data_IF_939647619322
#
_entry.id   IF_939647619322
#
_cell.length_a   1.000
_cell.length_b   1.000
_cell.length_c   1.000
_cell.angle_alpha   90.00
_cell.angle_beta   90.00
_cell.angle_gamma   90.00
#
_symmetry.space_group_name_H-M   'P 1'
#
loop_
_entity.id
_entity.type
_entity.pdbx_description
1 polymer ?
#
# COMPACT_ATOMS: atom_id res chain seq x y z
N UNK A 1 -21.97 -67.41 21.22
CA UNK A 1 -23.23 -67.37 20.26
C UNK A 1 -23.02 -66.23 19.47
N UNK A 2 -23.34 -65.75 18.42
CA UNK A 2 -22.59 -66.68 17.38
C UNK A 2 -22.85 -65.25 15.92
N UNK A 3 -21.91 -65.21 15.28
CA UNK A 3 -21.14 -64.45 14.43
C UNK A 3 -21.51 -63.25 13.87
N UNK A 4 -20.03 -62.27 13.54
CA UNK A 4 -19.58 -61.94 12.30
C UNK A 4 -20.73 -61.01 10.97
N UNK A 5 -20.00 -60.06 11.19
CA UNK A 5 -20.49 -59.40 9.20
C UNK A 5 -19.22 -58.64 9.08
N UNK A 6 -18.42 -59.22 8.10
CA UNK A 6 -17.88 -58.62 7.38
C UNK A 6 -17.87 -56.92 6.76
N UNK A 7 -17.71 -56.11 6.47
CA UNK A 7 -17.43 -55.35 5.54
C UNK A 7 -16.01 -54.81 4.77
N UNK A 8 -15.60 -55.33 4.20
CA UNK A 8 -14.48 -54.80 3.48
C UNK A 8 -14.43 -53.57 2.26
N UNK A 9 -13.38 -52.60 3.38
CA UNK A 9 -13.30 -50.91 1.97
C UNK A 9 -11.71 -51.48 1.77
N UNK A 10 -11.41 -51.62 0.77
CA UNK A 10 -9.80 -51.47 0.51
C UNK A 10 -9.83 -50.28 -0.28
N UNK A 11 -9.20 -49.19 0.53
CA UNK A 11 -8.40 -48.12 -0.17
C UNK A 11 -6.62 -48.10 -0.15
N UNK A 12 -5.94 -47.80 -1.36
CA UNK A 12 -5.25 -48.00 -1.69
C UNK A 12 -3.72 -46.71 -1.08
N UNK A 13 -2.54 -47.44 -0.47
CA UNK A 13 -1.61 -46.98 -0.12
C UNK A 13 -0.64 -46.04 -1.00
N UNK A 14 -0.85 -44.59 -0.63
CA UNK A 14 0.35 -44.06 -1.27
C UNK A 14 1.32 -43.60 -0.01
N UNK A 15 2.40 -43.93 -0.65
CA UNK A 15 3.80 -43.90 0.25
C UNK A 15 4.66 -42.30 0.03
N UNK A 16 5.80 -42.16 0.90
CA UNK A 16 6.76 -41.74 1.37
C UNK A 16 6.57 -40.85 2.45
N UNK A 17 7.96 -40.96 3.16
CA UNK A 17 9.22 -41.95 2.83
C UNK A 17 9.73 -40.89 4.66
N UNK A 18 10.18 -42.05 5.73
CA UNK A 18 10.90 -41.65 6.46
C UNK A 18 11.22 -40.46 7.61
N UNK A 19 11.96 -40.98 8.77
CA UNK A 19 12.14 -39.88 9.77
C UNK A 19 13.70 -40.07 9.99
N UNK A 20 13.95 -38.81 10.75
CA UNK A 20 15.15 -39.02 11.96
C UNK A 20 15.95 -37.49 11.82
N UNK A 21 16.21 -36.70 12.33
CA UNK A 21 16.55 -36.45 14.01
C UNK A 21 16.57 -35.73 14.94
N UNK A 22 16.37 -35.42 15.83
CA UNK A 22 17.00 -34.35 16.65
C UNK A 22 17.72 -33.52 17.04
N UNK A 23 18.11 -32.08 17.62
CA UNK A 23 18.81 -32.07 18.41
C UNK A 23 20.20 -30.56 17.82
N UNK A 24 20.09 -29.46 18.57
CA UNK A 24 21.38 -29.20 19.13
C UNK A 24 21.91 -28.01 18.41
N UNK A 25 21.61 -26.45 18.79
CA UNK A 25 21.99 -25.12 19.12
C UNK A 25 23.44 -25.48 18.50
N UNK A 26 23.89 -24.03 17.43
CA UNK A 26 24.78 -22.95 17.74
C UNK A 26 25.25 -21.95 16.54
N UNK A 27 24.91 -20.64 17.36
CA UNK A 27 25.25 -19.59 16.81
C UNK A 27 26.44 -19.34 15.62
N UNK A 28 26.16 -18.14 14.73
CA UNK A 28 27.10 -17.20 14.05
C UNK A 28 27.90 -17.91 12.89
N UNK A 29 27.64 -17.81 11.86
CA UNK A 29 28.61 -16.72 10.88
C UNK A 29 27.83 -16.69 9.27
N UNK A 30 27.73 -15.55 9.21
CA UNK A 30 27.78 -14.72 7.47
C UNK A 30 27.06 -15.60 6.18
N UNK A 31 26.60 -14.37 5.75
CA UNK A 31 26.06 -14.42 3.97
C UNK A 31 25.92 -15.72 3.31
N UNK A 32 24.89 -15.72 2.77
CA UNK A 32 25.67 -15.32 0.66
C UNK A 32 24.45 -14.22 0.25
N UNK A 33 24.77 -13.32 -0.24
CA UNK A 33 23.64 -12.36 -1.20
C UNK A 33 23.07 -13.66 -2.05
N UNK A 34 21.53 -13.12 -2.04
CA UNK A 34 20.93 -13.57 -3.03
C UNK A 34 19.76 -12.67 -3.83
N UNK A 35 19.98 -12.47 -5.07
CA UNK A 35 19.52 -12.04 -6.03
C UNK A 35 18.33 -12.36 -6.85
N UNK A 36 17.10 -11.30 -6.89
CA UNK A 36 16.45 -12.09 -7.43
C UNK A 36 15.10 -10.99 -7.25
N UNK A 37 14.61 -9.92 -8.63
CA UNK A 37 14.71 -10.32 -9.95
C UNK A 37 14.28 -9.06 -10.56
N UNK A 38 14.96 -8.98 -11.82
CA UNK A 38 14.14 -7.95 -12.65
C UNK A 38 12.80 -8.06 -13.07
N UNK A 39 12.01 -7.11 -12.51
CA UNK A 39 10.79 -6.51 -13.05
C UNK A 39 11.54 -4.98 -13.91
N UNK A 40 11.61 -5.22 -15.27
CA UNK A 40 11.05 -5.38 -16.44
C UNK A 40 9.87 -4.17 -16.28
N UNK A 41 10.28 -3.51 -17.95
CA UNK A 41 9.42 -2.47 -17.92
C UNK A 41 7.68 -2.55 -17.78
N UNK A 42 6.90 -2.37 -16.79
CA UNK A 42 5.69 -2.90 -16.40
C UNK A 42 5.43 -1.68 -15.22
N UNK A 43 6.46 -0.56 -14.73
CA UNK A 43 5.83 0.20 -13.09
C UNK A 43 5.07 1.33 -13.54
N UNK A 44 4.64 1.44 -14.68
CA UNK A 44 3.61 2.51 -14.67
C UNK A 44 2.49 2.51 -14.56
N UNK A 45 2.03 0.44 -14.79
CA UNK A 45 0.42 0.19 -14.36
C UNK A 45 0.18 0.25 -12.87
N UNK A 46 1.11 -0.07 -12.44
CA UNK A 46 0.91 -0.56 -10.43
C UNK A 46 0.70 0.98 -10.07
N UNK A 47 1.88 2.30 -10.58
CA UNK A 47 1.33 3.51 -9.75
C UNK A 47 0.44 4.36 -9.84
N UNK A 48 -1.09 3.98 -10.98
CA UNK A 48 -2.12 4.77 -10.91
C UNK A 48 -3.00 3.66 -10.10
N UNK A 49 -3.04 2.51 -9.88
CA UNK A 49 -3.69 2.19 -9.31
C UNK A 49 -4.20 2.36 -7.64
N UNK A 50 -5.53 2.44 -7.37
CA UNK A 50 -6.21 2.23 -5.99
C UNK A 50 -6.53 0.96 -5.19
N UNK A 51 -5.78 0.24 -5.36
CA UNK A 51 -5.91 -1.12 -4.34
C UNK A 51 -5.88 -0.70 -3.16
N UNK A 52 -5.14 0.12 -2.72
CA UNK A 52 -5.53 -0.04 -1.50
C UNK A 52 -7.02 0.57 -0.76
N UNK A 53 -7.82 1.12 -1.63
CA UNK A 53 -9.50 1.14 -1.32
C UNK A 53 -10.16 -0.47 -0.88
N UNK A 54 -9.48 -1.34 -1.42
CA UNK A 54 -9.48 -2.21 -0.62
C UNK A 54 -9.29 -2.62 0.26
N UNK A 55 -7.98 -2.25 0.96
CA UNK A 55 -7.42 -2.62 2.07
C UNK A 55 -8.47 -1.65 3.51
N UNK A 56 -7.79 -0.78 2.94
CA UNK A 56 -8.27 0.85 4.55
C UNK A 56 -9.84 0.49 4.54
N UNK A 57 -9.87 0.66 6.21
CA UNK A 57 -11.19 0.02 6.82
C UNK A 57 -11.95 1.62 6.91
N UNK A 58 -12.78 1.44 7.93
CA UNK A 58 -13.42 2.47 8.43
C UNK A 58 -13.86 1.73 10.15
N UNK A 59 -13.66 2.98 10.94
CA UNK A 59 -14.11 2.73 12.51
C UNK A 59 -15.63 2.15 12.63
N UNK A 60 -15.61 0.64 12.50
CA UNK A 60 -17.11 0.40 13.28
C UNK A 60 -18.09 0.88 12.44
N UNK A 61 -18.28 1.14 11.23
CA UNK A 61 -18.94 2.11 10.38
C UNK A 61 -19.17 3.26 10.42
N UNK A 62 -18.26 4.09 11.15
CA UNK A 62 -17.78 5.31 11.16
C UNK A 62 -16.32 5.68 10.24
N UNK A 63 -16.02 6.81 10.45
CA UNK A 63 -14.77 7.51 10.08
C UNK A 63 -14.12 7.80 10.88
N UNK A 64 -12.80 7.63 10.71
CA UNK A 64 -11.51 7.38 11.81
C UNK A 64 -11.15 8.98 11.76
N UNK A 65 -11.26 9.23 13.20
CA UNK A 65 -10.94 10.40 13.87
C UNK A 65 -9.60 10.93 13.50
N UNK A 66 -9.13 11.74 12.58
CA UNK A 66 -7.72 12.43 12.84
C UNK A 66 -7.56 13.57 13.51
N UNK A 67 -6.70 13.58 13.78
CA UNK A 67 -6.26 15.03 14.81
C UNK A 67 -5.80 16.57 13.33
N UNK A 68 -6.16 17.47 14.59
CA UNK A 68 -6.46 18.55 13.62
C UNK A 68 -5.21 18.71 12.40
N UNK A 69 -3.89 18.63 13.14
CA UNK A 69 -2.95 18.84 12.16
C UNK A 69 -3.30 17.89 10.56
N UNK A 70 -3.26 16.91 10.77
CA UNK A 70 -3.38 15.71 9.83
C UNK A 70 -4.41 16.30 8.62
N UNK A 71 -5.43 16.89 9.26
CA UNK A 71 -6.42 17.23 8.71
C UNK A 71 -6.35 18.70 7.93
N UNK A 72 -5.76 19.39 8.72
CA UNK A 72 -4.95 20.92 7.89
C UNK A 72 -3.80 20.34 6.97
N UNK A 73 -3.06 19.87 7.18
CA UNK A 73 -2.52 18.79 5.75
C UNK A 73 -2.84 18.64 4.82
N UNK A 74 -4.27 17.77 5.14
CA UNK A 74 -4.87 17.29 4.06
C UNK A 74 -5.67 18.16 3.05
N UNK A 75 -6.40 19.03 3.80
CA UNK A 75 -6.91 20.29 3.35
C UNK A 75 -6.01 20.92 2.17
N UNK A 76 -5.18 20.86 2.49
CA UNK A 76 -3.98 22.09 1.95
C UNK A 76 -3.53 21.04 1.05
N UNK A 77 -3.13 19.77 0.83
CA UNK A 77 -3.20 18.84 -0.36
C UNK A 77 -4.80 18.90 -1.08
N UNK A 78 -6.14 18.80 -0.72
CA UNK A 78 -7.19 18.90 -1.49
C UNK A 78 -7.34 20.26 -2.01
N UNK A 79 -6.53 21.83 -1.85
CA UNK A 79 -6.84 22.62 -2.49
C UNK A 79 -5.70 22.92 -3.49
N UNK A 80 -4.73 22.12 -3.39
CA UNK A 80 -3.39 22.00 -3.84
C UNK A 80 -4.18 21.57 -4.96
N UNK A 81 -4.60 20.04 -5.36
CA UNK A 81 -4.67 19.38 -6.33
C UNK A 81 -6.12 19.37 -7.03
N UNK A 82 -7.08 20.79 -6.29
CA UNK A 82 -8.27 20.61 -6.92
C UNK A 82 -8.27 21.90 -7.29
N UNK A 83 -7.23 23.04 -7.31
CA UNK A 83 -6.98 24.20 -7.84
C UNK A 83 -5.87 24.53 -8.86
N UNK A 84 -5.07 23.82 -8.78
CA UNK A 84 -4.07 24.02 -9.51
C UNK A 84 -4.58 22.97 -10.90
N UNK A 85 -3.99 24.09 -12.19
CA UNK A 85 -3.69 23.34 -13.42
C UNK A 85 -2.67 22.56 -14.02
N UNK A 86 -2.23 21.78 -14.41
CA UNK A 86 -1.21 21.40 -15.22
C UNK A 86 -1.23 21.31 -16.47
N UNK A 87 -0.45 21.27 -17.24
CA UNK A 87 -0.22 21.12 -18.84
C UNK A 87 1.18 20.43 -19.16
N UNK A 88 1.89 21.31 -18.88
CA UNK A 88 3.63 21.16 -19.18
C UNK A 88 4.00 20.27 -18.26
N UNK A 89 5.33 19.64 -18.49
CA UNK A 89 6.20 18.71 -17.28
C UNK A 89 6.72 19.46 -16.37
N UNK A 90 7.21 20.75 -16.42
CA UNK A 90 7.06 21.67 -15.88
C UNK A 90 6.65 22.11 -14.77
N UNK A 91 5.23 22.07 -15.19
CA UNK A 91 3.93 22.19 -14.72
C UNK A 91 3.41 21.67 -13.67
N UNK A 92 3.99 19.61 -14.31
CA UNK A 92 3.18 18.88 -13.06
C UNK A 92 4.28 18.47 -11.88
N UNK A 93 5.63 18.75 -13.07
CA UNK A 93 6.66 18.96 -11.37
C UNK A 93 6.61 19.81 -9.81
N UNK A 94 5.79 20.74 -10.46
CA UNK A 94 5.70 22.04 -9.48
C UNK A 94 4.34 21.48 -8.78
N UNK A 95 3.72 20.94 -9.25
CA UNK A 95 2.50 20.25 -8.74
C UNK A 95 2.63 19.55 -7.42
N UNK A 96 3.72 18.43 -8.36
CA UNK A 96 4.17 17.45 -7.60
C UNK A 96 4.88 17.77 -6.21
N UNK A 97 6.50 18.55 -6.52
CA UNK A 97 6.78 19.84 -5.78
C UNK A 97 5.73 19.92 -4.19
N UNK A 98 4.86 20.68 -5.04
CA UNK A 98 4.20 21.37 -3.61
C UNK A 98 3.01 20.55 -3.18
N UNK A 99 2.90 19.69 -3.53
CA UNK A 99 2.34 18.35 -2.83
C UNK A 99 2.89 17.49 -2.01
N UNK A 100 4.01 17.36 -2.88
CA UNK A 100 5.45 16.56 -1.64
C UNK A 100 5.60 17.62 -0.44
N UNK A 101 5.36 18.75 -0.41
CA UNK A 101 5.69 19.79 1.14
C UNK A 101 4.42 19.52 1.81
N UNK A 102 3.29 19.33 1.32
CA UNK A 102 2.03 19.12 1.54
C UNK A 102 1.79 17.98 2.73
N UNK A 103 2.75 16.89 1.67
CA UNK A 103 2.42 15.68 2.76
C UNK A 103 3.19 15.46 3.44
N UNK A 104 4.54 16.12 3.52
CA UNK A 104 5.88 15.76 4.26
C UNK A 104 5.15 16.79 5.96
N UNK A 105 4.36 17.68 5.63
CA UNK A 105 3.16 18.06 6.79
C UNK A 105 2.32 16.97 7.36
N UNK A 106 2.05 16.58 6.66
CA UNK A 106 1.14 15.56 7.18
C UNK A 106 2.28 14.53 8.21
N UNK A 107 2.93 14.03 7.39
CA UNK A 107 3.60 12.98 8.06
C UNK A 107 4.36 13.31 9.33
N UNK A 108 5.33 14.70 8.95
CA UNK A 108 6.01 15.80 10.73
C UNK A 108 4.66 15.61 11.46
N UNK A 109 3.70 16.14 11.10
CA UNK A 109 2.58 16.25 12.62
C UNK A 109 1.29 15.82 13.34
N UNK A 110 1.55 14.33 12.29
CA UNK A 110 0.29 13.62 12.82
C UNK A 110 1.16 13.07 14.08
N UNK A 111 0.13 13.13 15.17
CA UNK A 111 0.33 12.39 16.68
C UNK A 111 -0.49 11.63 16.66
N UNK A 112 -1.95 11.21 15.93
CA UNK A 112 -2.45 9.63 15.66
C UNK A 112 -1.30 8.71 16.14
N UNK A 113 -2.38 7.37 17.12
CA UNK A 113 -1.79 6.37 17.18
C UNK A 113 -2.65 5.10 16.79
N UNK A 114 -2.50 3.78 17.05
CA UNK A 114 -3.26 2.90 16.77
C UNK A 114 -3.95 2.63 15.39
N UNK A 115 -5.33 2.06 15.53
CA UNK A 115 -5.78 1.63 14.60
C UNK A 115 -5.96 3.17 13.01
N UNK A 116 -6.53 3.94 13.56
CA UNK A 116 -6.58 5.20 12.49
C UNK A 116 -5.59 5.69 11.94
N UNK A 117 -4.23 5.45 12.59
CA UNK A 117 -2.64 5.96 12.38
C UNK A 117 -2.29 4.98 11.23
N UNK A 118 -2.58 3.49 11.88
CA UNK A 118 -1.88 2.01 11.13
C UNK A 118 -2.95 2.63 9.39
N UNK A 119 -4.39 3.33 9.26
CA UNK A 119 -5.21 3.19 8.35
C UNK A 119 -4.91 4.29 7.72
N UNK A 120 -3.78 5.74 7.79
CA UNK A 120 -3.51 6.68 7.21
C UNK A 120 -2.43 6.00 6.40
N UNK A 121 -1.83 5.03 6.86
CA UNK A 121 -0.74 4.35 6.45
C UNK A 121 -1.24 4.15 5.33
N UNK A 122 -2.32 3.25 5.17
CA UNK A 122 -2.87 2.62 3.80
C UNK A 122 -3.10 3.81 2.92
N UNK A 123 -3.92 4.38 3.20
CA UNK A 123 -4.01 5.66 2.56
C UNK A 123 -2.74 6.66 1.71
N UNK A 124 -2.01 6.97 2.98
CA UNK A 124 -0.73 7.83 2.31
C UNK A 124 0.63 7.50 1.85
N UNK A 125 0.82 6.24 2.30
CA UNK A 125 1.85 5.32 1.55
C UNK A 125 1.95 4.89 -0.06
N UNK A 126 0.39 5.10 -0.76
CA UNK A 126 0.53 5.20 -2.01
C UNK A 126 0.53 6.04 -3.04
N UNK A 127 -0.17 7.35 -1.87
CA UNK A 127 -0.31 8.91 -2.13
C UNK A 127 1.46 9.19 -2.27
N UNK A 128 2.16 8.68 -1.21
CA UNK A 128 3.60 8.91 -1.58
C UNK A 128 4.22 8.22 -3.06
N UNK A 129 4.48 6.80 -3.52
CA UNK A 129 4.91 6.65 -4.22
C UNK A 129 3.99 7.47 -5.50
N UNK A 130 2.99 7.40 -5.77
CA UNK A 130 2.11 8.49 -6.94
C UNK A 130 3.04 10.12 -7.24
N UNK A 131 3.13 10.51 -6.14
CA UNK A 131 3.87 11.87 -6.05
C UNK A 131 5.20 11.83 -6.26
N UNK A 132 6.14 11.29 -5.67
CA UNK A 132 7.18 10.69 -6.41
C UNK A 132 7.45 9.90 -7.86
N UNK A 133 6.28 9.49 -8.05
CA UNK A 133 6.49 9.03 -9.68
C UNK A 133 5.67 10.07 -10.27
N UNK A 134 5.33 11.35 -10.39
CA UNK A 134 4.79 12.51 -10.87
C UNK A 134 6.77 13.11 -10.76
N UNK A 135 7.15 13.46 -9.62
CA UNK A 135 8.56 14.18 -9.55
C UNK A 135 9.15 13.63 -11.11
N UNK A 136 9.18 12.15 -11.58
CA UNK A 136 10.47 11.55 -11.81
C UNK A 136 9.76 11.33 -13.83
N UNK A 137 8.64 11.60 -13.60
CA UNK A 137 8.17 10.86 -14.84
C UNK A 137 8.61 12.14 -15.92
N UNK A 138 8.72 11.68 -17.16
CA UNK A 138 8.86 12.56 -18.47
C UNK A 138 8.25 12.31 -19.48
N UNK A 139 6.83 12.20 -18.85
CA UNK A 139 5.71 12.38 -20.41
C UNK A 139 4.66 12.52 -20.01
N UNK A 140 4.25 13.90 -20.53
CA UNK A 140 3.29 14.49 -20.25
C UNK A 140 1.97 13.66 -20.10
N UNK A 141 1.33 12.65 -20.70
CA UNK A 141 0.25 12.23 -20.75
C UNK A 141 0.32 11.41 -19.61
N UNK A 142 1.41 10.29 -19.55
CA UNK A 142 1.73 9.65 -17.99
C UNK A 142 1.55 11.07 -17.03
N UNK A 143 2.19 12.15 -16.76
CA UNK A 143 2.06 12.56 -15.81
C UNK A 143 0.32 12.86 -15.34
N UNK A 144 -0.57 13.31 -16.44
CA UNK A 144 -1.56 13.59 -16.46
C UNK A 144 -2.43 12.02 -16.11
N UNK A 145 -2.13 11.09 -16.17
CA UNK A 145 -2.76 9.42 -15.63
C UNK A 145 -2.54 9.75 -13.91
N UNK A 146 -0.94 10.34 -13.77
CA UNK A 146 -0.60 9.98 -12.74
C UNK A 146 -1.57 11.31 -11.69
N UNK A 147 -1.21 12.53 -12.11
CA UNK A 147 -2.01 13.55 -11.33
C UNK A 147 -3.83 13.21 -11.19
N UNK A 148 -4.88 12.51 -12.21
CA UNK A 148 -5.52 11.95 -11.77
C UNK A 148 -5.85 10.48 -10.74
N UNK A 149 -5.16 9.73 -10.73
CA UNK A 149 -4.74 8.87 -9.56
C UNK A 149 -4.52 9.77 -8.37
N UNK A 150 -3.80 10.42 -8.37
CA UNK A 150 -3.44 11.06 -7.13
C UNK A 150 -4.45 12.05 -6.50
N UNK A 151 -5.47 12.35 -7.50
CA UNK A 151 -6.59 13.41 -7.20
C UNK A 151 -7.82 12.87 -6.66
N UNK A 152 -7.98 11.64 -6.85
CA UNK A 152 -8.54 10.67 -6.68
C UNK A 152 -8.26 10.22 -4.92
N UNK A 153 -6.60 9.87 -5.12
CA UNK A 153 -6.15 9.34 -3.37
C UNK A 153 -6.67 9.93 -2.46
N UNK A 154 -6.18 11.60 -2.79
CA UNK A 154 -6.43 12.70 -1.91
C UNK A 154 -7.83 12.78 -1.51
N UNK A 155 -8.48 13.29 -2.50
CA UNK A 155 -10.05 13.37 -2.04
C UNK A 155 -10.86 12.14 -1.77
N UNK A 156 -10.58 10.97 -1.68
CA UNK A 156 -11.05 9.65 -0.86
C UNK A 156 -10.79 9.40 0.33
N UNK A 157 -10.30 10.65 1.26
CA UNK A 157 -9.87 10.99 2.69
C UNK A 157 -10.82 11.68 3.18
N UNK A 158 -11.59 12.09 3.04
CA UNK A 158 -12.89 12.44 3.59
C UNK A 158 -14.09 11.38 3.46
N UNK A 159 -13.48 10.17 2.66
CA UNK A 159 -15.02 8.88 2.66
C UNK A 159 -14.24 8.25 4.60
N UNK A 160 -12.91 8.22 4.69
CA UNK A 160 -12.65 7.16 5.78
C UNK A 160 -11.89 7.94 7.01
N UNK A 161 -11.56 9.40 6.34
CA UNK A 161 -11.45 10.33 8.04
C UNK A 161 -12.37 11.36 8.09
N UNK A 162 -12.09 11.84 9.37
CA UNK A 162 -12.77 13.07 9.97
C UNK A 162 -12.20 13.74 10.89
#
# INVERSE_FOLDING_TARGET
>A
MKHVIFTLSLLALVSCKDSKNQDVKTETVEHPADTHNNHDTHEASGVYANAWVSEIQIDNGDKWQADATTNEGVQKLQNTINTQTASTLDDYHKLAEQLNDEKNFVVKNCTMKGPSHDNLHIWLHPLIEKIDALLKTEDVDDSAKITVSIKENINAYNTYFQ
#
